data_IF_429835495654
#
_entry.id   IF_429835495654
#
_cell.length_a   1.000
_cell.length_b   1.000
_cell.length_c   1.000
_cell.angle_alpha   90.00
_cell.angle_beta   90.00
_cell.angle_gamma   90.00
#
_symmetry.space_group_name_H-M   'P 1'
#
loop_
_entity.id
_entity.type
_entity.pdbx_description
1 polymer ?
#
# COMPACT_ATOMS: atom_id res chain seq x y z
N UNK A 1 -5.00 7.43 21.97
CA UNK A 1 -5.67 6.24 21.62
C UNK A 1 -4.22 4.98 21.39
N UNK A 2 -3.40 5.00 20.39
CA UNK A 2 -2.82 4.56 20.65
C UNK A 2 -1.62 3.79 21.42
N UNK A 3 -0.76 4.65 22.37
CA UNK A 3 -0.26 4.35 23.59
C UNK A 3 -1.03 3.55 24.60
N UNK A 4 -2.26 3.88 24.87
CA UNK A 4 -3.63 3.65 25.87
C UNK A 4 -3.64 1.70 25.51
N UNK A 5 -3.54 1.78 23.72
CA UNK A 5 -3.79 -0.15 23.42
C UNK A 5 -2.32 -0.67 23.52
N UNK A 6 -1.62 0.19 23.19
CA UNK A 6 -0.06 -0.69 23.28
C UNK A 6 0.49 -0.96 24.65
N UNK A 7 0.20 0.13 25.64
CA UNK A 7 0.18 -0.36 27.19
C UNK A 7 -0.67 -1.73 27.65
N UNK A 8 -1.66 -1.51 27.24
CA UNK A 8 -2.93 -2.07 27.49
C UNK A 8 -2.52 -3.54 27.13
N UNK A 9 -2.43 -4.06 26.33
CA UNK A 9 -2.65 -5.11 25.24
C UNK A 9 -1.03 -5.79 24.82
N UNK A 10 0.08 -5.01 24.46
CA UNK A 10 0.98 -4.96 23.54
C UNK A 10 1.16 -5.58 22.14
N UNK A 11 0.00 -5.59 21.42
CA UNK A 11 -0.31 -5.76 20.22
C UNK A 11 -0.07 -4.68 19.37
N UNK A 12 1.02 -5.24 18.30
CA UNK A 12 1.18 -4.26 17.19
C UNK A 12 0.25 -3.81 16.79
N UNK A 13 0.20 -2.39 16.38
CA UNK A 13 -0.59 -1.56 16.15
C UNK A 13 -0.47 -0.49 14.03
N UNK A 14 -1.00 -0.91 13.55
CA UNK A 14 -1.32 -0.34 12.57
C UNK A 14 -2.06 0.84 12.21
N UNK A 15 -1.70 2.07 11.53
CA UNK A 15 -2.39 3.16 11.20
C UNK A 15 -2.68 3.76 9.78
N UNK A 16 -3.68 3.72 9.61
CA UNK A 16 -4.08 4.32 8.12
C UNK A 16 -3.91 5.55 7.85
N UNK A 17 -3.34 6.74 7.54
CA UNK A 17 -4.08 7.81 7.18
C UNK A 17 -3.32 8.79 5.84
N UNK A 18 -4.22 9.38 5.19
CA UNK A 18 -3.47 10.21 3.95
C UNK A 18 -2.64 11.29 4.54
N UNK A 19 -1.43 11.74 3.38
CA UNK A 19 -0.12 12.45 3.57
C UNK A 19 -0.70 13.67 4.42
N UNK A 20 -0.15 13.99 5.44
CA UNK A 20 -0.72 15.50 6.30
C UNK A 20 -0.04 16.06 5.83
N UNK A 21 -0.42 17.04 6.17
CA UNK A 21 0.15 19.14 5.98
C UNK A 21 1.52 18.82 6.25
N UNK A 22 1.96 18.45 7.99
CA UNK A 22 2.83 18.55 8.80
C UNK A 22 3.22 17.12 8.87
N UNK A 23 4.32 16.38 8.55
CA UNK A 23 4.92 15.46 8.94
C UNK A 23 5.52 15.17 10.28
N UNK A 24 5.60 15.83 10.81
CA UNK A 24 5.49 15.81 12.78
C UNK A 24 4.28 14.92 13.08
N UNK A 25 3.28 15.01 12.49
CA UNK A 25 2.07 14.00 12.59
C UNK A 25 2.33 12.34 12.49
N UNK A 26 3.50 11.85 11.79
CA UNK A 26 3.85 10.87 11.25
C UNK A 26 5.17 10.79 12.66
N UNK A 27 5.84 11.43 13.57
CA UNK A 27 6.81 11.56 14.21
C UNK A 27 5.69 11.40 15.54
N UNK A 28 4.74 11.68 15.69
CA UNK A 28 3.84 11.28 16.99
C UNK A 28 3.41 10.05 16.88
N UNK A 29 2.80 9.67 15.69
CA UNK A 29 2.10 8.50 15.52
C UNK A 29 3.61 7.34 16.13
N UNK A 30 4.71 7.62 16.02
CA UNK A 30 5.33 6.65 15.80
C UNK A 30 5.94 7.08 17.52
N UNK A 31 5.88 7.88 18.15
CA UNK A 31 6.40 7.97 19.66
C UNK A 31 5.17 7.42 20.45
N UNK A 32 4.17 7.05 19.92
CA UNK A 32 3.03 7.05 20.26
C UNK A 32 2.51 5.38 20.38
N UNK A 33 3.52 4.59 20.15
CA UNK A 33 3.68 3.06 19.66
C UNK A 33 3.00 2.59 18.42
N UNK A 34 2.69 3.41 17.54
CA UNK A 34 2.64 2.59 16.47
C UNK A 34 3.39 2.00 15.56
N UNK A 35 3.21 0.63 15.25
CA UNK A 35 4.41 -0.10 14.24
C UNK A 35 4.50 -0.48 13.26
N UNK A 36 3.32 -0.04 12.33
CA UNK A 36 3.61 0.24 11.09
C UNK A 36 2.21 1.41 10.63
N UNK A 37 2.51 1.54 9.10
CA UNK A 37 1.85 2.83 8.67
C UNK A 37 0.85 2.12 7.04
N UNK A 38 0.16 2.62 6.90
CA UNK A 38 -0.83 2.88 5.74
C UNK A 38 -0.83 4.22 5.26
N UNK A 39 -0.30 4.75 4.02
CA UNK A 39 -0.49 5.26 3.39
C UNK A 39 -0.93 5.11 1.61
N UNK A 40 -1.85 5.38 1.32
CA UNK A 40 -2.61 4.52 -0.37
C UNK A 40 -2.33 5.67 -0.71
N UNK A 41 -2.03 5.76 -2.22
CA UNK A 41 -1.63 6.60 -3.62
C UNK A 41 -3.26 5.58 -4.11
N UNK A 42 -3.35 4.81 -3.83
CA UNK A 42 -4.57 3.44 -5.17
C UNK A 42 -4.16 3.52 -6.20
N UNK A 43 -3.33 4.62 -7.00
CA UNK A 43 -3.37 4.27 -8.27
C UNK A 43 -2.10 5.21 -8.54
N UNK A 44 -0.95 5.51 -9.31
CA UNK A 44 0.04 6.22 -9.97
C UNK A 44 -0.14 7.16 -11.37
N UNK A 45 -1.23 6.27 -12.26
CA UNK A 45 -2.15 6.81 -13.10
C UNK A 45 -2.60 8.11 -12.90
N UNK A 46 -2.13 8.96 -13.24
CA UNK A 46 -2.74 10.61 -12.85
C UNK A 46 -4.41 11.09 -13.35
N UNK A 47 -4.27 10.27 -14.62
CA UNK A 47 -5.54 10.59 -15.20
C UNK A 47 -6.44 9.66 -14.14
N UNK A 48 -6.65 8.42 -14.00
CA UNK A 48 -7.17 7.50 -13.11
C UNK A 48 -7.35 8.32 -11.72
N UNK A 49 -6.44 8.76 -11.08
CA UNK A 49 -6.41 9.62 -9.91
C UNK A 49 -7.26 10.92 -9.95
N UNK A 50 -7.26 11.56 -11.11
CA UNK A 50 -8.34 12.64 -11.17
C UNK A 50 -9.76 12.42 -11.52
N UNK A 51 -10.08 11.12 -12.12
CA UNK A 51 -11.18 10.90 -12.46
C UNK A 51 -11.62 9.87 -10.71
N UNK A 52 -11.18 9.23 -10.61
CA UNK A 52 -11.97 8.07 -8.83
C UNK A 52 -11.56 8.47 -8.30
N UNK A 53 -10.69 9.28 -7.70
CA UNK A 53 -9.95 9.48 -6.53
C UNK A 53 -9.52 11.28 -6.59
N UNK A 54 -10.20 11.83 -6.81
CA UNK A 54 -9.73 13.17 -6.83
C UNK A 54 -9.22 14.29 -5.79
N UNK A 55 -9.49 13.60 -4.50
CA UNK A 55 -8.86 14.14 -3.53
C UNK A 55 -7.52 14.12 -3.43
N UNK A 56 -6.87 13.05 -3.77
CA UNK A 56 -5.50 12.25 -3.58
C UNK A 56 -5.11 12.47 -4.76
N UNK A 57 -5.23 12.91 -5.76
CA UNK A 57 -4.98 13.83 -7.63
C UNK A 57 -4.54 14.92 -6.84
N UNK A 58 -5.17 15.93 -5.90
CA UNK A 58 -5.09 17.35 -5.12
C UNK A 58 -4.08 16.95 -4.04
N UNK A 59 -3.78 16.17 -3.41
CA UNK A 59 -2.58 16.44 -2.75
C UNK A 59 -1.27 15.80 -3.40
N UNK A 60 -1.24 15.23 -4.93
CA UNK A 60 -0.27 14.88 -5.58
C UNK A 60 0.68 13.48 -5.53
N UNK A 61 1.43 13.05 -6.18
CA UNK A 61 2.15 12.25 -5.86
C UNK A 61 3.35 12.35 -5.13
N UNK A 62 4.21 13.93 -5.27
CA UNK A 62 5.20 14.56 -5.07
C UNK A 62 5.05 14.16 -3.26
N UNK A 63 3.52 14.43 -2.57
CA UNK A 63 3.46 14.45 -1.32
C UNK A 63 3.40 13.22 -0.50
N UNK A 64 2.49 12.45 -1.52
CA UNK A 64 2.95 10.98 -1.38
C UNK A 64 4.44 10.21 -1.01
N UNK A 65 5.22 10.39 -2.05
CA UNK A 65 6.69 10.69 -1.76
C UNK A 65 7.63 10.76 -0.27
N UNK A 66 7.24 12.09 -0.22
CA UNK A 66 7.94 12.48 1.60
C UNK A 66 7.03 11.71 2.26
N UNK A 67 5.70 11.49 2.02
CA UNK A 67 5.31 11.07 3.43
C UNK A 67 5.64 9.28 3.78
N UNK A 68 5.91 8.77 2.51
CA UNK A 68 6.54 7.67 2.62
C UNK A 68 7.87 7.67 2.85
N UNK A 69 8.76 8.38 2.63
CA UNK A 69 10.19 8.60 2.94
C UNK A 69 10.31 8.77 4.14
N UNK A 70 9.46 9.59 4.80
CA UNK A 70 10.05 10.29 5.90
C UNK A 70 9.51 8.88 7.21
N UNK A 71 8.11 8.13 6.41
CA UNK A 71 7.54 6.89 7.56
C UNK A 71 8.83 5.99 7.53
N UNK A 72 9.09 5.68 6.60
CA UNK A 72 10.14 4.34 6.18
C UNK A 72 11.71 5.08 7.20
N UNK A 73 12.07 6.32 7.07
CA UNK A 73 13.15 6.75 8.34
C UNK A 73 12.36 6.45 9.90
N UNK A 74 11.10 6.31 10.33
CA UNK A 74 10.68 6.07 11.58
C UNK A 74 10.43 4.39 11.44
N UNK A 75 9.75 4.36 11.13
CA UNK A 75 8.65 2.73 11.10
C UNK A 75 9.88 1.54 10.75
N UNK A 76 10.82 1.83 9.67
CA UNK A 76 11.78 1.15 9.01
C UNK A 76 11.40 0.61 7.67
N UNK A 77 11.86 0.01 6.57
CA UNK A 77 11.82 -0.70 5.08
C UNK A 77 11.07 -1.90 5.45
N UNK A 78 9.40 -1.79 5.05
CA UNK A 78 8.50 -2.96 4.80
C UNK A 78 7.44 -2.76 5.99
N UNK A 79 7.65 -1.61 6.72
CA UNK A 79 6.35 -0.99 7.53
C UNK A 79 6.00 -0.12 7.40
N UNK A 80 5.93 0.05 6.19
CA UNK A 80 5.18 1.36 5.19
C UNK A 80 4.80 0.78 4.33
N UNK A 81 3.51 0.95 4.19
CA UNK A 81 2.86 0.22 3.11
C UNK A 81 1.46 1.58 1.86
N UNK A 82 1.54 0.96 0.73
CA UNK A 82 0.21 1.65 -0.22
C UNK A 82 -0.13 0.65 -0.87
N UNK A 83 -1.57 0.52 -0.89
CA UNK A 83 -2.29 0.11 -1.72
C UNK A 83 -2.05 0.89 -3.21
N UNK A 84 -2.15 -0.28 -4.44
CA UNK A 84 -2.60 -0.07 -5.64
C UNK A 84 -3.70 -1.06 -6.19
N UNK A 85 -4.78 -0.21 -5.83
CA UNK A 85 -5.96 -0.79 -6.88
C UNK A 85 -6.04 -1.26 -8.76
N UNK A 86 -5.97 -2.35 -8.74
CA UNK A 86 -6.18 -3.10 -10.13
C UNK A 86 -7.49 -2.63 -10.81
N UNK A 87 -7.71 -2.28 -11.75
CA UNK A 87 -9.04 -2.03 -12.33
C UNK A 87 -10.26 -1.25 -12.37
N UNK A 88 -9.11 0.17 -11.85
CA UNK A 88 -9.63 1.50 -11.58
C UNK A 88 -9.71 1.82 -13.02
N UNK A 89 -8.90 1.23 -14.23
CA UNK A 89 -8.88 2.18 -15.63
C UNK A 89 -7.57 2.44 -15.95
N UNK A 90 -6.88 2.00 -15.09
CA UNK A 90 -5.04 2.07 -15.62
C UNK A 90 -4.63 0.81 -16.02
N UNK A 91 -3.42 1.26 -17.06
CA UNK A 91 -2.27 0.09 -17.91
C UNK A 91 -1.68 -0.89 -16.58
N UNK A 92 -1.47 -1.75 -17.02
CA UNK A 92 -0.40 -2.91 -16.36
C UNK A 92 1.09 -2.17 -16.01
N UNK A 93 1.38 -1.45 -16.75
CA UNK A 93 2.43 -0.64 -16.62
C UNK A 93 2.81 0.66 -15.45
N UNK A 94 1.12 1.04 -15.58
CA UNK A 94 1.25 2.07 -14.59
C UNK A 94 1.38 1.38 -13.04
N UNK A 95 0.54 -0.14 -13.14
CA UNK A 95 0.85 -0.55 -11.90
C UNK A 95 2.28 -0.93 -11.34
N UNK A 96 2.88 -1.91 -12.22
CA UNK A 96 4.22 -2.22 -12.55
C UNK A 96 5.39 -1.34 -11.98
N UNK A 97 5.25 -0.08 -12.62
CA UNK A 97 6.24 0.94 -12.47
C UNK A 97 6.05 1.95 -10.95
N UNK A 98 4.61 1.62 -10.68
CA UNK A 98 4.11 2.01 -9.25
C UNK A 98 4.62 1.30 -7.89
N UNK A 99 4.36 -0.21 -8.31
CA UNK A 99 5.25 -0.82 -7.54
C UNK A 99 6.53 -0.92 -7.35
N UNK A 100 7.49 -0.46 -8.13
CA UNK A 100 8.71 -0.34 -8.74
C UNK A 100 9.40 0.81 -7.35
N UNK A 101 7.95 2.12 -7.43
CA UNK A 101 8.65 3.29 -7.31
C UNK A 101 8.28 3.31 -5.22
N UNK A 102 7.43 2.35 -5.10
CA UNK A 102 7.12 1.93 -3.38
C UNK A 102 8.55 1.36 -2.96
N UNK A 103 8.66 -0.07 -3.73
CA UNK A 103 9.42 -0.54 -2.74
C UNK A 103 11.52 -0.76 -3.08
N UNK A 104 11.32 0.05 -4.17
CA UNK A 104 12.63 1.48 -4.31
C UNK A 104 13.04 2.32 -3.10
N UNK A 105 11.62 3.08 -2.23
CA UNK A 105 11.46 3.75 -1.21
C UNK A 105 11.27 2.44 0.42
N UNK A 106 11.28 1.27 0.11
CA UNK A 106 11.51 0.50 1.06
C UNK A 106 9.73 0.31 1.59
N UNK A 107 9.10 1.29 0.97
CA UNK A 107 7.44 0.51 1.30
C UNK A 107 7.11 -0.50 0.34
N UNK A 108 6.20 -1.25 1.17
CA UNK A 108 5.59 -2.08 0.74
C UNK A 108 4.52 -1.70 -0.43
N UNK A 109 4.51 -2.18 -1.60
CA UNK A 109 3.51 -1.98 -2.61
C UNK A 109 2.03 -3.14 -2.37
N UNK A 110 0.92 -3.12 -1.40
CA UNK A 110 -0.03 -3.83 -1.50
C UNK A 110 -1.18 -3.66 -2.81
N UNK A 111 -0.53 -4.88 -3.76
CA UNK A 111 -1.59 -4.80 -5.32
C UNK A 111 -2.69 -5.77 -4.40
N UNK A 112 -4.29 -4.79 -4.79
CA UNK A 112 -5.49 -5.51 -5.11
C UNK A 112 -6.45 -5.18 -6.19
N UNK A 113 -6.80 -6.49 -6.20
CA UNK A 113 -8.35 -6.21 -7.07
C UNK A 113 -9.22 -5.24 -6.83
N UNK A 114 -9.60 -4.15 -7.42
CA UNK A 114 -10.86 -3.93 -7.38
C UNK A 114 -12.20 -4.66 -6.91
N UNK A 115 -13.01 -4.03 -5.75
CA UNK A 115 -14.46 -4.57 -5.29
C UNK A 115 -15.41 -3.69 -5.41
N UNK A 116 -15.97 -3.60 -6.20
CA UNK A 116 -17.32 -3.12 -6.27
C UNK A 116 -18.14 -3.07 -5.43
N UNK A 117 -18.48 -1.92 -4.84
CA UNK A 117 -19.52 -1.90 -3.44
C UNK A 117 -21.02 -1.44 -4.04
N UNK A 118 -22.11 -1.92 -4.11
CA UNK A 118 -23.43 -1.55 -3.93
C UNK A 118 -23.70 -0.03 -3.44
N UNK A 119 -23.89 1.26 -4.00
CA UNK A 119 -24.07 2.52 -3.83
C UNK A 119 -22.58 3.35 -3.58
N UNK A 120 -21.20 2.91 -4.42
CA UNK A 120 -20.48 3.66 -4.67
C UNK A 120 -20.40 4.06 -6.59
N UNK A 121 -19.77 4.77 -6.89
CA UNK A 121 -19.73 4.95 -8.22
C UNK A 121 -18.74 4.24 -8.58
N UNK A 122 -18.53 3.43 -8.37
CA UNK A 122 -17.78 2.20 -8.71
C UNK A 122 -18.73 0.87 -8.96
N UNK A 123 -19.85 1.00 -8.44
CA UNK A 123 -20.55 -0.30 -8.37
C UNK A 123 -21.10 -1.05 -9.63
N UNK A 124 -20.96 -0.65 -10.47
CA UNK A 124 -21.36 -1.16 -12.20
C UNK A 124 -19.70 -1.53 -12.79
N UNK A 125 -19.17 -1.67 -12.34
CA UNK A 125 -17.15 -1.86 -12.91
C UNK A 125 -16.71 -3.04 -12.23
N UNK A 126 -16.35 -4.00 -13.81
CA UNK A 126 -15.89 -5.31 -13.70
C UNK A 126 -14.92 -5.35 -12.98
N UNK A 127 -14.19 -6.23 -11.60
CA UNK A 127 -13.12 -6.89 -11.05
C UNK A 127 -12.41 -7.23 -12.78
N UNK A 128 -10.88 -6.91 -12.18
CA UNK A 128 -9.81 -7.62 -13.58
C UNK A 128 -9.87 -8.90 -13.17
N UNK A 129 -10.01 -9.60 -14.44
CA UNK A 129 -10.13 -11.03 -14.38
C UNK A 129 -8.87 -11.87 -13.81
N UNK A 130 -8.90 -12.96 -13.75
CA UNK A 130 -7.94 -13.58 -13.09
C UNK A 130 -6.27 -13.83 -13.71
N UNK A 131 -6.63 -13.75 -15.23
CA UNK A 131 -5.28 -13.96 -15.96
C UNK A 131 -4.41 -12.61 -15.90
N UNK A 132 -5.07 -11.39 -15.51
CA UNK A 132 -4.45 -10.19 -15.82
C UNK A 132 -3.74 -10.22 -14.47
N UNK A 133 -4.51 -10.21 -12.80
CA UNK A 133 -4.03 -10.19 -11.39
C UNK A 133 -2.85 -11.30 -11.59
N UNK A 134 -3.06 -12.33 -12.25
CA UNK A 134 -1.98 -13.28 -11.85
C UNK A 134 -0.82 -12.83 -12.54
N UNK A 135 -0.86 -12.34 -13.73
CA UNK A 135 0.90 -11.40 -14.34
C UNK A 135 1.33 -10.53 -13.72
N UNK A 136 0.18 -9.53 -12.87
CA UNK A 136 0.52 -8.56 -12.04
C UNK A 136 1.38 -9.04 -10.49
N UNK A 137 0.78 -10.08 -10.09
CA UNK A 137 1.26 -10.24 -8.88
C UNK A 137 2.54 -11.22 -9.41
N UNK A 138 2.32 -11.87 -10.32
CA UNK A 138 4.11 -12.45 -10.86
C UNK A 138 5.40 -11.33 -10.80
N UNK A 139 4.84 -10.55 -11.44
CA UNK A 139 6.24 -9.48 -11.65
C UNK A 139 6.14 -8.49 -10.48
N UNK A 140 5.20 -8.00 -9.66
CA UNK A 140 5.21 -7.10 -8.75
C UNK A 140 5.87 -8.28 -7.47
N UNK A 141 5.48 -9.58 -7.41
CA UNK A 141 6.54 -10.26 -6.31
C UNK A 141 7.93 -10.57 -6.65
N UNK A 142 8.55 -10.27 -8.11
CA UNK A 142 9.73 -10.56 -8.22
C UNK A 142 10.17 -9.05 -7.62
N UNK A 143 9.60 -8.00 -8.02
CA UNK A 143 10.09 -6.73 -7.34
C UNK A 143 10.11 -6.66 -6.02
N UNK A 144 9.56 -6.93 -5.28
CA UNK A 144 9.17 -6.92 -3.80
C UNK A 144 10.24 -7.73 -3.38
N UNK A 145 10.46 -9.05 -3.72
CA UNK A 145 11.93 -10.26 -3.63
C UNK A 145 12.89 -9.45 -3.81
N UNK A 146 13.22 -8.28 -5.02
CA UNK A 146 14.66 -7.95 -5.21
C UNK A 146 14.61 -6.77 -4.32
N UNK A 147 14.22 -6.34 -3.86
CA UNK A 147 14.15 -4.65 -2.82
C UNK A 147 13.98 -5.63 -0.80
N UNK A 148 14.42 -6.81 -1.06
CA UNK A 148 14.40 -7.43 0.47
C UNK A 148 12.84 -7.43 1.04
N UNK A 149 11.80 -6.89 0.31
CA UNK A 149 10.56 -6.85 1.05
C UNK A 149 10.31 -8.13 1.23
N UNK A 150 8.83 -8.29 1.94
CA UNK A 150 8.23 -9.52 2.09
C UNK A 150 7.43 -9.42 3.23
N UNK A 151 6.11 -9.58 3.15
CA UNK A 151 4.98 -9.97 3.87
C UNK A 151 4.87 -10.31 4.99
N UNK A 152 6.19 -11.05 5.41
CA UNK A 152 6.68 -11.83 6.28
C UNK A 152 7.13 -11.09 7.43
N UNK A 153 7.80 -10.01 7.18
CA UNK A 153 8.75 -8.86 7.89
C UNK A 153 7.85 -7.63 8.44
N UNK A 154 6.57 -7.44 7.97
CA UNK A 154 5.27 -6.64 8.24
C UNK A 154 4.73 -7.33 9.90
N UNK A 155 4.94 -6.08 10.86
CA UNK A 155 4.56 -6.81 12.23
C UNK A 155 2.88 -6.50 12.41
N UNK A 156 1.99 -5.31 11.31
CA UNK A 156 1.05 -5.12 11.56
C UNK A 156 0.37 -5.12 10.59
N UNK A 157 -1.20 -4.92 9.95
CA UNK A 157 -1.63 -3.90 9.04
C UNK A 157 -1.93 -5.17 7.90
N UNK A 158 -2.38 -4.61 6.74
CA UNK A 158 -3.08 -5.15 5.72
C UNK A 158 -1.89 -6.36 5.76
N UNK A 159 -1.14 -5.66 4.93
CA UNK A 159 0.39 -7.03 4.45
C UNK A 159 0.55 -8.24 5.61
N UNK A 160 0.38 -8.00 6.71
CA UNK A 160 0.66 -8.89 7.72
C UNK A 160 -0.65 -10.09 7.73
N UNK A 161 -2.14 -9.04 7.21
CA UNK A 161 -2.96 -9.52 7.26
C UNK A 161 -3.06 -10.31 6.10
N UNK A 162 -2.71 -10.11 4.86
CA UNK A 162 -3.03 -11.01 3.60
C UNK A 162 -4.36 -11.10 2.82
N UNK A 163 -5.73 -10.78 4.14
CA UNK A 163 -6.65 -10.72 3.30
C UNK A 163 -7.43 -10.57 2.19
N UNK A 164 -7.00 -9.27 1.61
CA UNK A 164 -7.33 -8.66 0.45
C UNK A 164 -6.64 -8.74 -0.85
N UNK A 165 -5.22 -9.52 -0.90
CA UNK A 165 -4.30 -9.62 -1.84
C UNK A 165 -3.87 -10.94 -1.76
N UNK A 166 -3.91 -11.77 -2.94
CA UNK A 166 -2.34 -12.68 -2.95
C UNK A 166 -1.14 -12.57 -2.98
N UNK A 167 -0.56 -11.47 -3.16
CA UNK A 167 0.44 -11.31 -3.71
C UNK A 167 1.79 -12.30 -2.72
N UNK A 168 1.56 -12.55 -1.35
CA UNK A 168 2.24 -13.33 -0.20
C UNK A 168 2.01 -14.63 -1.23
N UNK A 169 1.41 -15.54 -1.74
CA UNK A 169 0.85 -16.58 -2.21
C UNK A 169 2.85 -16.76 -3.67
N UNK A 170 2.52 -15.06 -4.30
CA UNK A 170 3.02 -15.28 -5.52
C UNK A 170 5.13 -15.11 -4.83
N UNK A 171 4.83 -14.01 -3.56
CA UNK A 171 6.17 -13.77 -2.91
C UNK A 171 6.72 -15.24 -2.25
N UNK A 172 6.06 -16.13 -1.84
CA UNK A 172 6.38 -17.72 -1.05
C UNK A 172 6.58 -18.56 -2.81
N UNK A 173 6.17 -18.42 -4.08
CA UNK A 173 6.94 -19.29 -4.73
C UNK A 173 8.12 -19.37 -5.14
N UNK A 174 9.15 -20.46 -4.67
CA UNK A 174 9.98 -20.31 -5.58
C UNK A 174 10.44 -20.20 -6.61
N UNK A 175 11.35 -19.31 -7.65
CA UNK A 175 11.27 -19.41 -8.69
C UNK A 175 11.63 -20.73 -9.02
N UNK A 176 11.07 -21.49 -10.11
CA UNK A 176 10.92 -22.39 -10.57
C UNK A 176 12.57 -22.25 -11.70
#
# INVERSE_FOLDING_TARGET
CASAIKDRTGLPIHAQFEPPDDLRYIEDLYAHGVDTVGVHIESFDEKVLGKVVPAKARIGVQRFIETWERSVELFGENQVSSFIIVGLGEDDSSIIEGSRILADRGVYPFVLSLRPIPGSDLEHEVPPGFERMKRIYEEVSMIVKDRGLSWKRSKAGCVRCRACSALDIFESKRGG
#
